data_IF_139476947629
#
_entry.id   IF_139476947629
#
_cell.length_a   1.000
_cell.length_b   1.000
_cell.length_c   1.000
_cell.angle_alpha   90.00
_cell.angle_beta   90.00
_cell.angle_gamma   90.00
#
_symmetry.space_group_name_H-M   'P 1'
#
loop_
_entity.id
_entity.type
_entity.pdbx_description
1 polymer ?
#
# COMPACT_ATOMS: atom_id res chain seq x y z
N UNK A 1 10.56 -17.97 25.15
CA UNK A 1 10.59 -18.02 24.51
C UNK A 1 10.94 -17.36 23.68
N UNK A 2 11.01 -17.18 23.79
CA UNK A 2 10.95 -16.94 22.38
C UNK A 2 10.89 -16.06 22.17
N UNK A 3 11.14 -16.04 21.93
CA UNK A 3 11.00 -15.01 21.24
C UNK A 3 10.96 -14.78 20.01
N UNK A 4 10.69 -13.80 19.73
CA UNK A 4 10.65 -14.03 18.74
C UNK A 4 10.84 -12.70 18.39
N UNK A 5 11.97 -12.56 17.26
CA UNK A 5 12.10 -11.17 16.70
C UNK A 5 11.04 -10.77 15.44
N UNK A 6 10.69 -11.45 14.91
CA UNK A 6 9.37 -11.73 13.76
C UNK A 6 8.20 -10.48 13.98
N UNK A 7 7.94 -10.03 12.87
CA UNK A 7 6.67 -8.91 12.86
C UNK A 7 5.49 -9.32 12.94
N UNK A 8 4.28 -9.28 13.62
CA UNK A 8 3.04 -9.57 14.21
C UNK A 8 2.58 -8.99 13.56
N UNK A 9 2.74 -8.39 12.92
CA UNK A 9 2.23 -8.12 11.17
C UNK A 9 1.37 -8.97 10.42
N UNK A 10 -0.05 -9.29 10.05
CA UNK A 10 0.16 -10.48 8.91
C UNK A 10 -0.15 -10.16 7.58
N UNK A 11 -0.60 -10.67 6.56
CA UNK A 11 -0.93 -10.68 5.38
C UNK A 11 -2.51 -9.81 5.84
N UNK A 12 -3.27 -11.13 6.23
CA UNK A 12 -4.94 -10.31 6.78
C UNK A 12 -4.48 -9.48 6.85
N UNK A 13 -4.17 -9.14 8.36
CA UNK A 13 -4.47 -7.78 8.76
C UNK A 13 -4.18 -6.24 7.86
N UNK A 14 -3.26 -6.97 7.02
CA UNK A 14 -2.83 -5.68 6.22
C UNK A 14 -4.09 -5.38 5.22
N UNK A 15 -4.63 -6.65 4.27
CA UNK A 15 -5.50 -6.82 3.59
C UNK A 15 -7.05 -6.43 4.34
N UNK A 16 -7.01 -6.14 5.78
CA UNK A 16 -8.35 -5.80 6.27
C UNK A 16 -7.95 -4.49 5.53
N UNK A 17 -7.29 -4.15 6.30
CA UNK A 17 -6.78 -2.04 6.28
C UNK A 17 -7.14 -1.55 5.22
N UNK A 18 -6.30 -2.31 4.07
CA UNK A 18 -6.61 -2.10 3.09
C UNK A 18 -8.28 -2.02 2.19
N UNK A 19 -8.91 -2.50 2.63
CA UNK A 19 -10.42 -2.96 2.34
C UNK A 19 -10.92 -1.57 2.70
N UNK A 20 -10.50 -0.94 3.35
CA UNK A 20 -10.52 0.61 3.59
C UNK A 20 -10.21 1.85 2.92
N UNK A 21 -9.65 1.68 1.72
CA UNK A 21 -9.12 2.26 1.02
C UNK A 21 -9.75 2.50 -0.47
N UNK A 22 -10.37 3.64 -0.90
CA UNK A 22 -11.39 3.88 -1.70
C UNK A 22 -10.73 4.67 -2.94
N UNK A 23 -11.03 3.98 -3.85
CA UNK A 23 -10.73 4.87 -5.68
C UNK A 23 -11.27 5.82 -5.36
N UNK A 24 -10.88 7.13 -5.51
CA UNK A 24 -11.71 8.45 -5.32
C UNK A 24 -12.21 8.52 -6.71
N UNK A 25 -12.44 7.98 -7.65
CA UNK A 25 -13.00 8.31 -8.76
C UNK A 25 -14.07 7.39 -9.02
N UNK A 26 -14.04 6.34 -8.22
CA UNK A 26 -15.12 5.48 -8.45
C UNK A 26 -16.14 4.88 -7.13
N UNK A 27 -14.94 5.48 -6.14
CA UNK A 27 -15.74 5.57 -4.94
C UNK A 27 -15.75 3.78 -4.33
N UNK A 28 -14.95 3.13 -4.58
CA UNK A 28 -14.70 1.60 -4.28
C UNK A 28 -13.78 1.24 -3.87
N UNK A 29 -14.02 0.27 -2.73
CA UNK A 29 -12.44 -0.75 -2.42
C UNK A 29 -11.53 -1.10 -3.37
N UNK A 30 -10.10 -0.38 -2.60
CA UNK A 30 -9.03 -0.93 -4.12
C UNK A 30 -9.15 -2.18 -3.97
N UNK A 31 -9.00 -3.08 -2.80
CA UNK A 31 -9.44 -4.25 -2.95
C UNK A 31 -10.17 -5.40 -3.74
N UNK A 32 -11.28 -4.87 -4.11
CA UNK A 32 -12.87 -5.07 -4.78
C UNK A 32 -12.29 -5.12 -6.00
N UNK A 33 -11.43 -4.22 -6.52
CA UNK A 33 -11.29 -3.77 -7.70
C UNK A 33 -9.82 -4.43 -8.25
N UNK A 34 -9.18 -5.12 -7.47
CA UNK A 34 -8.06 -6.05 -7.92
C UNK A 34 -7.44 -5.18 -8.23
N UNK A 35 -7.08 -3.99 -7.30
CA UNK A 35 -5.61 -3.18 -7.35
C UNK A 35 -4.44 -3.08 -6.79
N UNK A 36 -5.04 -4.44 -5.47
CA UNK A 36 -3.63 -4.63 -4.82
C UNK A 36 -3.01 -5.54 -5.55
N UNK A 37 -1.80 -5.51 -6.08
CA UNK A 37 -0.61 -6.32 -6.56
C UNK A 37 0.04 -7.72 -5.89
N UNK A 38 0.84 -6.74 -4.74
CA UNK A 38 1.44 -7.47 -4.01
C UNK A 38 1.81 -7.09 -2.72
N UNK A 39 1.70 -8.42 -1.57
CA UNK A 39 2.22 -7.27 -0.05
C UNK A 39 2.86 -8.76 0.51
N UNK A 40 4.14 -7.83 0.75
CA UNK A 40 5.51 -8.48 1.01
C UNK A 40 5.51 -7.69 2.72
N UNK A 41 5.41 -8.80 3.20
CA UNK A 41 5.75 -8.01 4.79
C UNK A 41 7.19 -9.28 5.09
N UNK A 42 8.31 -8.38 5.72
CA UNK A 42 9.64 -8.52 5.77
C UNK A 42 9.50 -8.78 7.93
N UNK A 43 10.49 -9.58 8.37
CA UNK A 43 10.47 -10.31 9.83
C UNK A 43 10.77 -8.99 10.71
N UNK A 44 11.87 -7.99 10.11
CA UNK A 44 11.92 -6.64 10.83
C UNK A 44 11.03 -5.62 11.05
N UNK A 45 9.53 -5.77 9.80
CA UNK A 45 8.72 -5.17 10.15
C UNK A 45 8.11 -3.85 8.82
N UNK A 46 8.74 -4.25 8.00
CA UNK A 46 8.77 -3.74 6.71
C UNK A 46 7.82 -4.27 5.97
N UNK A 47 7.07 -3.46 5.16
CA UNK A 47 5.99 -4.39 4.37
C UNK A 47 5.86 -3.40 3.26
N UNK A 48 6.16 -4.21 1.95
CA UNK A 48 5.90 -3.68 0.35
C UNK A 48 4.75 -4.14 -0.15
N UNK A 49 4.34 -2.67 -0.15
CA UNK A 49 2.90 -3.18 -0.98
C UNK A 49 2.79 -1.89 -2.45
N UNK A 50 2.56 -3.11 -3.68
CA UNK A 50 2.39 -2.99 -5.19
C UNK A 50 0.71 -2.54 -5.26
N UNK A 51 0.56 -1.93 -6.40
CA UNK A 51 -0.71 -1.79 -6.87
C UNK A 51 -0.50 -1.42 -8.12
N UNK A 52 -1.75 -1.07 -9.18
CA UNK A 52 -2.00 -0.11 -10.13
C UNK A 52 -3.33 0.06 -9.90
N UNK A 53 -3.48 1.54 -10.72
CA UNK A 53 -4.62 1.81 -11.31
C UNK A 53 -5.47 1.59 -12.10
N UNK A 54 -6.66 1.96 -12.18
CA UNK A 54 -7.73 0.83 -13.37
C UNK A 54 -7.61 1.81 -14.75
N UNK A 55 -6.68 3.05 -15.16
CA UNK A 55 -6.11 3.14 -16.06
C UNK A 55 -4.48 4.17 -16.14
N UNK A 56 -3.63 3.60 -16.99
CA UNK A 56 -2.60 4.25 -17.12
C UNK A 56 -2.13 5.79 -16.95
N UNK A 57 -3.27 6.71 -17.34
CA UNK A 57 -3.48 7.85 -17.37
C UNK A 57 -3.60 8.98 -16.34
N UNK A 58 -4.60 7.79 -14.80
CA UNK A 58 -5.50 8.49 -13.86
C UNK A 58 -4.12 9.63 -13.66
N UNK A 59 -5.07 10.79 -12.81
CA UNK A 59 -4.48 12.07 -12.67
C UNK A 59 -3.19 11.72 -11.07
N UNK A 60 -2.62 12.18 -11.11
CA UNK A 60 -1.25 11.54 -10.19
C UNK A 60 -1.83 11.85 -8.78
N UNK A 61 -2.87 12.42 -8.41
CA UNK A 61 -2.88 13.16 -7.17
C UNK A 61 -3.49 12.06 -7.03
N UNK A 62 -4.74 11.21 -7.61
CA UNK A 62 -5.41 10.29 -6.96
C UNK A 62 -4.52 8.75 -7.03
N UNK A 63 -3.11 8.78 -7.49
CA UNK A 63 -2.33 7.96 -7.13
C UNK A 63 -2.05 8.17 -5.90
N UNK A 64 -1.38 9.45 -5.29
CA UNK A 64 -0.92 10.10 -4.36
C UNK A 64 -2.15 9.96 -3.07
N UNK A 65 -3.29 10.21 -3.56
CA UNK A 65 -3.92 9.74 -2.54
C UNK A 65 -4.33 8.28 -1.68
N UNK A 66 -4.44 7.82 -2.53
CA UNK A 66 -4.28 6.21 -1.95
C UNK A 66 -2.90 5.51 -1.49
N UNK A 67 -2.24 5.87 -2.57
CA UNK A 67 -0.65 6.07 -1.57
C UNK A 67 -0.71 6.73 0.21
N UNK A 68 -1.21 7.68 0.34
CA UNK A 68 -0.98 8.17 1.85
C UNK A 68 -2.20 7.25 2.41
N UNK A 69 -3.53 7.10 2.06
CA UNK A 69 -4.69 6.34 2.59
C UNK A 69 -3.72 4.58 3.05
N UNK A 70 -3.33 4.04 2.07
CA UNK A 70 -2.81 3.07 2.33
C UNK A 70 -1.54 2.93 4.08
N UNK A 71 -0.48 3.60 3.36
CA UNK A 71 0.12 4.02 4.49
C UNK A 71 -0.27 4.32 5.57
N UNK A 72 -1.29 5.10 5.64
CA UNK A 72 -1.73 5.84 6.79
C UNK A 72 -2.53 4.39 7.84
N UNK A 73 -3.46 3.91 7.25
CA UNK A 73 -3.86 2.95 7.63
C UNK A 73 -3.09 1.50 8.31
N UNK A 74 -1.74 1.04 7.04
CA UNK A 74 -1.07 0.21 7.44
C UNK A 74 0.14 0.38 8.20
N UNK A 75 0.73 1.57 8.44
CA UNK A 75 1.03 2.27 9.66
C UNK A 75 0.58 2.01 10.96
N UNK A 76 -0.65 1.91 11.45
CA UNK A 76 -1.04 1.80 12.49
C UNK A 76 -1.15 0.31 13.17
N UNK A 77 -0.66 -0.63 12.26
CA UNK A 77 -0.61 -1.92 12.94
C UNK A 77 0.11 -2.19 13.92
N UNK A 78 0.45 -3.23 14.64
CA UNK A 78 0.96 -3.69 15.57
C UNK A 78 2.12 -4.16 14.93
N UNK A 79 3.40 -3.76 15.29
CA UNK A 79 4.41 -4.47 14.30
C UNK A 79 4.81 -4.07 13.42
N UNK A 80 4.32 -3.05 12.52
CA UNK A 80 5.24 -2.72 11.56
C UNK A 80 5.80 -1.29 11.50
N UNK A 81 7.07 -1.33 10.96
CA UNK A 81 8.06 -0.22 11.15
C UNK A 81 8.14 0.87 9.98
N UNK A 82 8.25 0.11 8.89
CA UNK A 82 8.05 1.03 7.44
C UNK A 82 7.04 0.16 6.28
N UNK A 83 6.40 1.24 5.74
CA UNK A 83 5.74 0.75 4.46
C UNK A 83 6.09 1.46 3.54
N UNK A 84 6.46 0.65 2.38
CA UNK A 84 6.70 1.10 1.10
C UNK A 84 6.05 0.83 -0.10
N UNK A 85 5.10 1.75 -0.54
CA UNK A 85 4.39 1.53 -1.74
C UNK A 85 4.27 1.56 -2.83
N UNK A 86 4.23 0.71 -3.53
CA UNK A 86 4.88 0.71 -5.29
C UNK A 86 3.98 1.05 -6.46
N UNK A 87 3.85 1.98 -6.79
CA UNK A 87 2.56 2.10 -7.71
C UNK A 87 3.39 1.98 -9.37
N UNK A 88 2.52 0.84 -10.25
CA UNK A 88 3.31 -0.09 -11.17
C UNK A 88 1.99 -0.09 -12.64
N UNK A 89 2.28 -0.01 -13.94
CA UNK A 89 1.43 0.34 -14.84
C UNK A 89 0.69 1.64 -15.17
N UNK A 90 1.34 2.60 -14.62
CA UNK A 90 1.07 3.72 -14.58
C UNK A 90 2.48 4.78 -15.69
N UNK A 91 1.59 5.77 -16.47
CA UNK A 91 2.74 6.67 -17.13
C UNK A 91 3.38 7.21 -16.70
N UNK A 92 3.39 7.88 -15.65
CA UNK A 92 4.56 8.36 -14.42
C UNK A 92 4.97 8.14 -13.06
N UNK A 93 4.56 6.63 -13.57
CA UNK A 93 4.78 5.80 -12.19
C UNK A 93 6.34 5.72 -11.40
N UNK A 94 7.46 5.85 -12.23
CA UNK A 94 8.91 6.59 -11.49
C UNK A 94 8.76 7.99 -10.62
N UNK A 95 8.30 8.86 -11.04
CA UNK A 95 8.13 10.00 -10.61
C UNK A 95 6.66 9.96 -8.78
N UNK A 96 5.88 9.51 -9.40
CA UNK A 96 5.15 9.18 -8.35
C UNK A 96 5.80 8.32 -7.29
N UNK A 97 6.53 7.03 -7.79
CA UNK A 97 6.94 6.32 -6.34
C UNK A 97 8.07 7.41 -5.53
N UNK A 98 9.00 7.46 -6.55
CA UNK A 98 10.28 8.93 -6.06
C UNK A 98 9.34 9.53 -4.78
N UNK A 99 7.98 10.36 -5.02
CA UNK A 99 8.02 10.98 -4.42
C UNK A 99 7.28 10.71 -3.01
N UNK A 100 6.59 9.65 -3.15
CA UNK A 100 5.56 8.98 -2.39
C UNK A 100 6.37 8.26 -1.57
N UNK A 101 7.59 7.89 -1.42
CA UNK A 101 8.49 7.14 -0.99
C UNK A 101 9.79 7.42 -0.65
N UNK A 102 9.89 8.48 0.18
CA UNK A 102 11.04 9.75 0.35
C UNK A 102 11.87 8.71 1.15
N UNK A 103 13.40 9.01 0.81
CA UNK A 103 14.34 8.17 1.18
C UNK A 103 14.23 6.61 1.14
#
# INVERSE_FOLDING_TARGET
>A
MLVYTKSMVTVDAVEKELEKVVDPELGLPITEMHLVDEINIQENGEILIKYHLTAPFCPPIFAEDIVMNIRNLTSKLEGVKKVTVILHGHALANEINQRVNPG
#
